data_IF_647776114509
#
_entry.id   IF_647776114509
#
_cell.length_a   1.000
_cell.length_b   1.000
_cell.length_c   1.000
_cell.angle_alpha   90.00
_cell.angle_beta   90.00
_cell.angle_gamma   90.00
#
_symmetry.space_group_name_H-M   'P 1'
#
loop_
_entity.id
_entity.type
_entity.pdbx_description
1 polymer ?
#
# COMPACT_ATOMS: atom_id res chain seq x y z
N UNK A 1 -19.96 -9.81 4.79
CA UNK A 1 -18.95 -8.94 4.81
C UNK A 1 -17.92 -9.18 5.22
N UNK A 2 -17.67 -9.37 7.04
CA UNK A 2 -16.22 -9.94 7.64
C UNK A 2 -15.05 -10.24 6.58
N UNK A 3 -15.67 -11.55 6.19
CA UNK A 3 -14.79 -12.50 5.29
C UNK A 3 -14.25 -11.55 4.18
N UNK A 4 -14.95 -10.94 3.48
CA UNK A 4 -14.36 -9.90 2.32
C UNK A 4 -13.40 -9.13 2.55
N UNK A 5 -14.12 -8.20 4.10
CA UNK A 5 -13.05 -7.05 4.51
C UNK A 5 -11.71 -7.84 5.10
N UNK A 6 -11.76 -8.63 5.49
CA UNK A 6 -10.36 -9.72 6.05
C UNK A 6 -9.60 -10.11 4.55
N UNK A 7 -10.03 -10.16 3.67
CA UNK A 7 -9.40 -10.52 2.37
C UNK A 7 -8.54 -9.58 2.14
N UNK A 8 -9.86 -8.00 1.97
CA UNK A 8 -9.44 -7.03 1.02
C UNK A 8 -8.17 -6.20 1.82
N UNK A 9 -8.11 -6.34 2.95
CA UNK A 9 -7.04 -5.79 3.81
C UNK A 9 -5.91 -7.06 4.31
N UNK A 10 -5.56 -8.11 4.43
CA UNK A 10 -4.66 -9.01 3.60
C UNK A 10 -3.98 -8.39 2.50
N UNK A 11 -4.83 -8.77 1.12
CA UNK A 11 -4.35 -8.12 -0.21
C UNK A 11 -3.77 -6.90 -0.11
N UNK A 12 -4.11 -5.52 0.91
CA UNK A 12 -3.47 -4.84 0.91
C UNK A 12 -2.17 -4.54 1.67
N UNK A 13 -1.92 -5.70 2.67
CA UNK A 13 -0.88 -5.65 3.06
C UNK A 13 -0.06 -6.57 2.34
N UNK A 14 -0.08 -7.50 1.74
CA UNK A 14 0.53 -7.88 0.71
C UNK A 14 1.06 -7.45 -0.23
N UNK A 15 0.38 -6.65 -1.07
CA UNK A 15 0.66 -5.22 -1.56
C UNK A 15 1.38 -4.09 -1.52
N UNK A 16 1.43 -3.99 -0.22
CA UNK A 16 3.09 -2.98 -0.14
C UNK A 16 3.72 -3.84 0.57
N UNK A 17 3.86 -5.45 0.69
CA UNK A 17 5.51 -5.89 0.44
C UNK A 17 5.84 -6.42 -0.66
N UNK A 18 5.31 -5.47 -2.08
CA UNK A 18 5.80 -6.13 -2.99
C UNK A 18 5.10 -6.93 -3.97
N UNK A 19 4.19 -7.87 -3.34
CA UNK A 19 3.67 -9.04 -3.70
C UNK A 19 2.69 -8.45 -4.85
N UNK A 20 2.62 -9.26 -6.36
CA UNK A 20 1.55 -9.15 -7.03
C UNK A 20 0.17 -9.72 -6.56
N UNK A 21 -0.50 -9.27 -6.07
CA UNK A 21 -1.66 -9.18 -5.29
C UNK A 21 -3.31 -9.27 -6.69
N UNK A 22 -3.72 -10.47 -6.40
CA UNK A 22 -4.93 -10.61 -7.17
C UNK A 22 -6.22 -10.23 -5.78
N UNK A 23 -7.00 -8.98 -6.11
CA UNK A 23 -8.03 -9.21 -4.82
C UNK A 23 -9.12 -9.69 -5.26
N UNK A 24 -10.16 -10.10 -4.63
CA UNK A 24 -11.31 -10.86 -4.65
C UNK A 24 -12.29 -10.50 -5.36
N UNK A 25 -12.65 -11.13 -6.26
CA UNK A 25 -13.35 -10.74 -7.13
C UNK A 25 -15.01 -9.73 -6.98
N UNK A 26 -15.50 -10.06 -5.61
CA UNK A 26 -16.21 -9.64 -5.14
C UNK A 26 -16.21 -8.28 -4.53
N UNK A 27 -14.46 -8.07 -4.14
CA UNK A 27 -14.35 -7.06 -3.67
C UNK A 27 -14.05 -5.86 -4.38
N UNK A 28 -13.40 -6.45 -5.93
CA UNK A 28 -13.00 -5.56 -6.81
C UNK A 28 -13.24 -4.18 -7.47
N UNK A 29 -14.31 -3.61 -6.81
CA UNK A 29 -15.02 -2.01 -6.59
C UNK A 29 -14.15 -1.50 -5.88
N UNK A 30 -14.30 -1.81 -4.49
CA UNK A 30 -13.63 -1.60 -3.16
C UNK A 30 -11.89 -1.62 -3.09
N UNK A 31 -11.86 -2.07 -4.06
CA UNK A 31 -10.45 -2.20 -4.37
C UNK A 31 -9.69 -1.33 -5.08
N UNK A 32 -10.01 -1.04 -6.55
CA UNK A 32 -10.19 0.29 -6.92
C UNK A 32 -10.20 1.52 -6.43
N UNK A 33 -11.54 1.84 -5.83
CA UNK A 33 -11.78 2.63 -5.10
C UNK A 33 -10.23 2.90 -4.04
N UNK A 34 -10.14 1.90 -2.92
CA UNK A 34 -9.27 2.19 -2.73
C UNK A 34 -7.67 2.21 -3.08
N UNK A 35 -7.35 1.72 -3.78
CA UNK A 35 -6.09 2.17 -4.96
C UNK A 35 -6.36 3.93 -5.16
N UNK A 36 -6.95 3.93 -5.75
CA UNK A 36 -7.57 5.45 -6.55
C UNK A 36 -7.38 6.70 -5.61
N UNK A 37 -8.27 6.49 -4.07
CA UNK A 37 -7.82 7.26 -3.22
C UNK A 37 -7.03 7.54 -2.55
N UNK A 38 -6.02 6.21 -2.42
CA UNK A 38 -4.90 6.38 -1.29
C UNK A 38 -4.12 6.85 -2.28
N UNK A 39 -3.83 6.68 -3.68
CA UNK A 39 -3.05 7.60 -4.64
C UNK A 39 -3.09 8.82 -4.40
N UNK A 40 -4.18 9.35 -3.55
CA UNK A 40 -3.85 11.10 -3.75
C UNK A 40 -4.07 11.24 -2.20
N UNK A 41 -3.27 10.40 -1.52
CA UNK A 41 -3.15 10.35 0.31
C UNK A 41 -2.06 11.36 -0.33
N UNK A 42 -2.79 12.72 1.56
CA UNK A 42 -1.85 13.55 1.93
C UNK A 42 -0.74 13.18 2.81
N UNK A 43 0.32 13.45 2.85
CA UNK A 43 1.65 13.41 3.71
C UNK A 43 1.69 14.80 4.74
N UNK A 44 1.91 14.84 6.06
CA UNK A 44 2.32 15.60 7.03
C UNK A 44 3.88 15.13 6.91
N UNK A 45 4.58 16.21 8.18
CA UNK A 45 5.49 16.03 8.10
C UNK A 45 6.36 14.66 8.80
N UNK A 46 5.85 13.69 8.98
CA UNK A 46 6.52 12.42 9.15
C UNK A 46 5.99 11.13 9.11
N UNK A 47 4.62 11.49 8.14
CA UNK A 47 3.80 9.91 7.98
C UNK A 47 2.29 10.49 7.38
N UNK A 48 1.81 9.58 7.05
CA UNK A 48 0.62 9.59 6.03
C UNK A 48 -0.27 10.09 6.88
N UNK A 49 -1.50 10.80 6.07
CA UNK A 49 -2.98 10.58 6.85
C UNK A 49 -3.65 9.69 6.39
N UNK A 50 -4.60 9.54 7.58
CA UNK A 50 -5.66 8.43 6.96
C UNK A 50 -6.45 9.12 6.18
N UNK A 51 -7.15 8.14 5.68
CA UNK A 51 -8.56 8.48 4.77
C UNK A 51 -9.65 9.11 5.39
N UNK A 52 -9.78 9.93 5.36
CA UNK A 52 -10.96 10.91 5.78
C UNK A 52 -12.54 10.29 4.73
N UNK A 53 -13.62 10.24 5.79
CA UNK A 53 -15.46 9.72 5.21
C UNK A 53 -15.51 10.88 3.95
N UNK A 54 -14.74 12.21 3.73
CA UNK A 54 -15.51 13.33 3.21
C UNK A 54 -14.25 12.56 1.85
N UNK A 55 -12.64 12.31 1.88
CA UNK A 55 -12.05 12.14 0.92
C UNK A 55 -13.33 10.55 -0.08
N UNK A 56 -13.73 9.58 0.94
CA UNK A 56 -14.22 8.89 -0.04
C UNK A 56 -16.02 9.33 -0.34
N UNK A 57 -16.74 10.09 0.34
CA UNK A 57 -17.80 11.22 -0.46
C UNK A 57 -17.87 11.55 -1.15
N UNK A 58 -16.59 12.34 -1.79
CA UNK A 58 -15.77 13.07 -2.78
C UNK A 58 -15.97 12.07 -4.31
N UNK A 59 -14.90 11.30 -3.36
CA UNK A 59 -14.70 10.10 -4.47
C UNK A 59 -15.39 9.55 -5.12
N UNK A 60 -17.00 9.03 -4.33
CA UNK A 60 -17.93 9.08 -4.84
C UNK A 60 -18.76 9.57 -5.61
N UNK A 61 -19.04 10.62 -5.80
CA UNK A 61 -19.29 11.66 -6.58
C UNK A 61 -18.84 11.99 -7.83
N UNK A 62 -16.98 11.87 -8.09
CA UNK A 62 -16.46 12.46 -8.73
C UNK A 62 -16.52 10.81 -9.85
N UNK A 63 -16.53 10.17 -9.20
CA UNK A 63 -16.77 8.58 -10.05
C UNK A 63 -18.02 8.20 -10.31
N UNK A 64 -18.81 8.83 -9.65
CA UNK A 64 -20.28 7.95 -9.54
C UNK A 64 -20.60 6.83 -9.51
N UNK A 65 -19.40 6.66 -8.69
CA UNK A 65 -19.70 5.31 -7.74
C UNK A 65 -20.43 5.33 -6.29
N UNK A 66 -21.89 5.05 -6.30
CA UNK A 66 -22.37 5.11 -4.87
C UNK A 66 -22.37 3.70 -4.01
N UNK A 67 -21.71 4.11 -2.86
CA UNK A 67 -21.15 3.21 -2.04
C UNK A 67 -22.16 3.51 -0.34
N UNK A 68 -22.55 2.08 -0.35
CA UNK A 68 -23.60 1.96 1.15
C UNK A 68 -22.56 2.24 2.56
N UNK A 69 -22.83 2.21 3.31
CA UNK A 69 -22.41 2.81 4.44
C UNK A 69 -21.87 1.21 5.09
N UNK A 70 -21.98 0.54 4.81
CA UNK A 70 -20.92 -0.86 4.79
C UNK A 70 -19.84 -0.88 4.04
N UNK A 71 -19.84 -0.28 3.26
CA UNK A 71 -18.69 -0.21 1.80
C UNK A 71 -17.36 0.84 2.72
N UNK A 72 -18.04 1.80 3.22
CA UNK A 72 -17.61 2.83 3.67
C UNK A 72 -16.62 2.26 4.96
N UNK A 73 -16.95 1.10 5.57
CA UNK A 73 -16.43 0.81 7.18
C UNK A 73 -15.40 -0.17 6.37
N UNK A 74 -15.30 -0.91 5.07
CA UNK A 74 -14.42 -1.54 4.63
C UNK A 74 -13.07 -0.61 3.71
N UNK A 75 -13.30 0.55 3.50
CA UNK A 75 -12.62 1.03 2.85
C UNK A 75 -12.22 1.35 3.97
N UNK A 76 -12.35 2.09 5.33
CA UNK A 76 -11.59 2.90 6.38
C UNK A 76 -10.87 1.58 6.65
N UNK A 77 -11.14 0.08 6.96
CA UNK A 77 -10.52 -1.43 7.28
C UNK A 77 -9.23 -1.22 6.93
N UNK A 78 -9.76 -1.03 5.36
CA UNK A 78 -8.10 -1.24 4.13
C UNK A 78 -7.28 0.14 4.72
N UNK A 79 -7.82 0.75 5.27
CA UNK A 79 -6.74 2.53 5.63
C UNK A 79 -6.62 1.49 6.43
N UNK A 80 -7.16 1.87 7.73
CA UNK A 80 -6.24 1.04 8.47
C UNK A 80 -5.35 -0.39 8.54
N UNK A 81 -5.20 -1.13 7.94
CA UNK A 81 -3.93 -1.97 7.74
C UNK A 81 -3.39 -1.06 6.35
N UNK A 82 -2.99 -0.62 5.94
CA UNK A 82 -2.18 0.09 5.03
C UNK A 82 -1.18 0.78 6.48
N UNK A 83 -2.26 1.84 6.99
CA UNK A 83 -1.45 2.31 7.64
C UNK A 83 -0.52 1.81 9.09
N UNK A 84 -1.27 0.62 9.46
CA UNK A 84 -0.32 -0.26 10.16
C UNK A 84 1.21 -0.76 9.66
N UNK A 85 0.78 -0.81 8.47
CA UNK A 85 2.32 -1.08 7.67
C UNK A 85 3.37 0.27 7.86
N UNK A 86 2.81 1.04 7.32
CA UNK A 86 3.45 2.60 6.35
C UNK A 86 3.91 3.06 8.23
N UNK A 87 3.16 2.95 9.14
CA UNK A 87 3.61 2.87 10.61
C UNK A 87 4.61 2.79 10.96
N UNK A 88 4.79 1.15 10.48
CA UNK A 88 5.87 0.30 11.07
C UNK A 88 7.12 0.40 10.49
N UNK A 89 6.49 0.61 9.32
CA UNK A 89 8.05 1.24 8.52
C UNK A 89 8.67 2.53 8.92
N UNK A 90 8.03 3.63 9.14
CA UNK A 90 8.43 4.51 9.76
C UNK A 90 9.23 4.71 10.82
N UNK A 91 8.54 3.63 11.73
CA UNK A 91 9.19 3.25 13.40
C UNK A 91 10.69 2.31 13.16
N UNK A 92 11.70 1.92 11.97
CA UNK A 92 12.68 1.58 12.11
C UNK A 92 13.28 2.69 12.44
N UNK A 93 14.27 1.89 13.47
CA UNK A 93 15.31 3.10 13.52
C UNK A 93 15.96 4.04 12.51
N UNK A 94 16.30 5.37 12.70
CA UNK A 94 17.45 5.94 11.57
C UNK A 94 18.97 5.36 11.50
N UNK A 95 19.40 4.58 11.13
CA UNK A 95 20.42 3.81 11.53
C UNK A 95 20.79 2.03 11.21
N UNK A 96 19.41 1.61 10.92
CA UNK A 96 19.66 0.24 10.12
C UNK A 96 19.42 1.02 8.69
N UNK A 97 19.89 0.98 7.93
CA UNK A 97 19.63 0.87 6.29
C UNK A 97 19.45 -0.28 6.05
N UNK A 98 18.27 -0.45 5.19
CA UNK A 98 17.58 -1.56 4.86
C UNK A 98 18.89 -1.91 3.62
N UNK A 99 19.73 -2.63 3.78
CA UNK A 99 20.73 -3.39 3.23
C UNK A 99 20.33 -3.86 1.98
N UNK A 100 20.89 -3.34 1.06
CA UNK A 100 20.73 -2.89 -0.42
C UNK A 100 20.80 -4.45 -0.88
N UNK A 101 20.22 -5.20 -2.04
CA UNK A 101 20.11 -6.16 -2.19
C UNK A 101 21.42 -6.91 -2.25
N UNK A 102 22.31 -7.57 -1.60
CA UNK A 102 23.43 -7.98 -2.21
C UNK A 102 23.39 -8.93 -3.26
N UNK A 103 24.03 -8.46 -3.98
CA UNK A 103 24.34 -8.88 -5.26
C UNK A 103 25.30 -10.33 -4.78
N UNK A 104 24.55 -11.39 -5.16
CA UNK A 104 25.29 -12.50 -5.54
C UNK A 104 26.80 -12.94 -6.59
N UNK A 105 26.95 -11.99 -7.01
CA UNK A 105 28.11 -11.56 -7.98
C UNK A 105 29.08 -11.07 -7.09
N UNK A 106 29.92 -12.06 -6.70
CA UNK A 106 31.46 -11.12 -5.74
C UNK A 106 32.16 -10.02 -6.83
N UNK A 107 32.55 -9.34 -6.39
CA UNK A 107 33.03 -7.97 -7.25
C UNK A 107 34.50 -8.53 -7.16
N UNK A 108 35.30 -9.02 -8.40
CA UNK A 108 36.39 -9.51 -8.40
C UNK A 108 37.65 -8.64 -9.81
N UNK A 109 38.95 -8.69 -9.47
CA UNK A 109 39.51 -7.83 -9.98
C UNK A 109 39.16 -8.13 -11.49
N UNK A 110 38.86 -9.31 -12.55
CA UNK A 110 37.86 -9.53 -13.60
C UNK A 110 36.67 -8.98 -13.93
N UNK A 111 36.08 -8.82 -13.14
CA UNK A 111 34.50 -8.19 -13.50
C UNK A 111 34.62 -6.36 -13.67
N UNK A 112 35.93 -6.21 -12.48
CA UNK A 112 36.46 -4.85 -12.71
C UNK A 112 37.21 -4.62 -14.30
N UNK A 113 38.02 -4.73 -14.62
CA UNK A 113 38.90 -4.89 -15.51
C UNK A 113 38.03 -4.83 -16.73
N UNK A 114 36.73 -5.95 -16.91
CA UNK A 114 36.01 -5.79 -18.11
C UNK A 114 34.83 -4.81 -18.38
N UNK A 115 34.36 -3.99 -17.02
CA UNK A 115 34.27 -2.38 -17.03
C UNK A 115 34.49 -1.43 -17.18
N UNK A 116 35.90 -1.46 -16.98
CA UNK A 116 36.81 -0.48 -17.36
C UNK A 116 37.58 -0.28 -18.35
N UNK A 117 38.28 -1.68 -18.75
CA UNK A 117 38.98 -2.06 -19.81
C UNK A 117 38.63 -1.67 -21.27
#
# INVERSE_FOLDING_TARGET
MERLERQLCAAVKASLGGEKVRPPEAGRILWNAFQGISATRTYHAGAPNPIQPSEIAAWCQLMRLPLAPHHVDVLLAMDQAWLDVAYAAARRPEGVQALAPVSQTPLSAALLDAMFG
#
